data_IF_272248426468
#
_entry.id   IF_272248426468
#
_cell.length_a   1.000
_cell.length_b   1.000
_cell.length_c   1.000
_cell.angle_alpha   90.00
_cell.angle_beta   90.00
_cell.angle_gamma   90.00
#
_symmetry.space_group_name_H-M   'P 1'
#
loop_
_entity.id
_entity.type
_entity.pdbx_description
1 polymer ?
#
# COMPACT_ATOMS: atom_id res chain seq x y z
N UNK A 1 15.34 -11.82 -0.82
CA UNK A 1 14.43 -11.50 -1.87
C UNK A 1 13.83 -10.27 -1.70
N UNK A 2 13.20 -9.75 -0.60
CA UNK A 2 12.59 -8.09 -0.53
C UNK A 2 13.46 -7.27 0.29
N UNK A 3 14.54 -8.20 1.35
CA UNK A 3 15.51 -7.18 2.14
C UNK A 3 16.49 -6.36 1.36
N UNK A 4 16.58 -6.75 -0.02
CA UNK A 4 17.21 -6.06 -1.13
C UNK A 4 16.82 -5.08 -1.85
N UNK A 5 15.41 -5.08 -1.88
CA UNK A 5 14.40 -3.96 -2.79
C UNK A 5 14.11 -2.80 -2.13
N UNK A 6 14.91 -2.76 -0.35
CA UNK A 6 14.10 -1.64 0.45
C UNK A 6 12.86 -1.76 0.85
N UNK A 7 12.70 -2.40 1.71
CA UNK A 7 11.29 -2.56 1.88
C UNK A 7 10.96 -1.93 3.30
N UNK A 8 9.99 -0.97 2.89
CA UNK A 8 9.31 0.20 3.84
C UNK A 8 8.60 -1.50 5.10
N UNK A 9 8.78 -0.70 6.14
CA UNK A 9 7.68 -1.29 7.15
C UNK A 9 6.72 -0.16 8.09
N UNK A 10 5.75 -0.01 8.02
CA UNK A 10 4.58 0.39 8.85
C UNK A 10 3.63 -0.02 9.13
N UNK A 11 2.79 1.00 9.85
CA UNK A 11 1.47 -0.09 10.43
C UNK A 11 0.33 1.37 10.32
N UNK A 12 -0.59 0.74 10.62
CA UNK A 12 -2.08 1.88 10.36
C UNK A 12 -1.47 2.51 11.64
N UNK A 13 -1.03 2.51 12.56
CA UNK A 13 -1.03 3.59 13.76
C UNK A 13 -0.27 4.68 13.85
N UNK A 14 0.96 4.11 12.46
CA UNK A 14 1.25 5.00 11.62
C UNK A 14 1.10 6.70 11.52
N UNK A 15 1.86 7.91 12.24
CA UNK A 15 1.42 9.02 11.38
C UNK A 15 1.72 9.55 10.24
N UNK A 16 2.81 8.87 9.60
CA UNK A 16 3.55 8.97 8.47
C UNK A 16 2.65 7.84 7.27
N UNK A 17 1.95 7.04 7.83
CA UNK A 17 1.44 6.03 6.70
C UNK A 17 0.79 6.25 5.88
N UNK A 18 0.06 7.28 5.55
CA UNK A 18 -0.45 7.69 4.24
C UNK A 18 0.55 7.93 3.45
N UNK A 19 1.19 8.97 3.89
CA UNK A 19 2.66 9.90 3.16
C UNK A 19 3.46 8.21 3.19
N UNK A 20 4.25 7.76 3.10
CA UNK A 20 4.79 6.17 3.06
C UNK A 20 4.16 5.18 2.18
N UNK A 21 2.44 5.23 1.98
CA UNK A 21 2.13 4.12 1.11
C UNK A 21 1.67 5.22 -0.19
N UNK A 22 1.54 6.25 -0.06
CA UNK A 22 1.63 7.44 -1.60
C UNK A 22 3.10 6.87 -2.11
N UNK A 23 3.97 6.77 -1.55
CA UNK A 23 5.30 7.06 -1.41
C UNK A 23 5.54 6.03 -2.18
N UNK A 24 5.43 4.90 -1.46
CA UNK A 24 5.38 3.27 -1.97
C UNK A 24 5.10 2.97 -2.83
N UNK A 25 3.64 3.30 -3.46
CA UNK A 25 3.00 3.26 -4.71
C UNK A 25 3.89 3.78 -6.01
N UNK A 26 4.12 5.51 -5.75
CA UNK A 26 4.86 6.03 -7.10
C UNK A 26 6.32 5.27 -6.83
N UNK A 27 6.77 5.51 -6.02
CA UNK A 27 8.42 5.03 -6.11
C UNK A 27 8.25 3.21 -6.50
N UNK A 28 7.48 2.18 -6.56
CA UNK A 28 7.61 0.98 -6.44
C UNK A 28 8.48 0.66 -5.69
N UNK A 29 9.01 0.69 -4.16
CA UNK A 29 9.19 0.33 -3.45
C UNK A 29 8.35 -0.82 -2.55
N UNK A 30 8.64 -2.12 -2.22
CA UNK A 30 7.82 -2.73 -1.55
C UNK A 30 7.34 -2.07 0.08
N UNK A 31 6.17 -2.06 0.55
CA UNK A 31 5.44 -1.88 1.46
C UNK A 31 5.18 -3.13 2.11
N UNK A 32 5.81 -3.02 3.17
CA UNK A 32 5.29 -4.04 4.65
C UNK A 32 3.77 -3.26 5.90
N UNK A 33 2.55 -3.26 5.80
CA UNK A 33 2.02 -3.46 6.65
C UNK A 33 1.90 -4.34 7.73
N UNK A 34 2.32 -4.03 8.84
CA UNK A 34 2.63 -5.08 10.22
C UNK A 34 1.42 -4.73 11.31
N UNK A 35 1.25 -5.67 12.02
CA UNK A 35 0.13 -5.51 12.87
C UNK A 35 -1.64 -5.13 12.40
N UNK A 36 -1.81 -6.16 11.40
CA UNK A 36 -2.97 -5.58 10.84
C UNK A 36 -4.01 -6.29 11.84
N UNK A 37 -4.61 -5.40 12.41
CA UNK A 37 -5.54 -6.20 13.22
C UNK A 37 -7.31 -6.84 11.97
N UNK A 38 -8.10 -7.08 12.49
CA UNK A 38 -9.72 -7.43 11.64
C UNK A 38 -10.03 -6.65 11.13
N UNK A 39 -9.88 -5.44 11.07
CA UNK A 39 -9.90 -4.21 9.96
C UNK A 39 -8.98 -3.13 9.13
N UNK A 40 -9.36 -3.68 8.40
CA UNK A 40 -8.19 -2.54 7.01
C UNK A 40 -8.71 -1.53 6.94
N UNK A 41 -7.83 -0.61 7.13
CA UNK A 41 -7.83 0.60 6.54
C UNK A 41 -8.68 1.20 5.10
N UNK A 42 -9.99 1.89 5.00
CA UNK A 42 -10.75 2.04 3.89
C UNK A 42 -9.97 3.13 2.83
N UNK A 43 -8.68 3.47 3.24
CA UNK A 43 -7.71 3.99 2.11
C UNK A 43 -7.46 2.82 1.29
N UNK A 44 -7.21 1.61 1.69
CA UNK A 44 -6.56 0.66 0.91
C UNK A 44 -7.42 0.15 0.10
N UNK A 45 -8.75 0.54 -0.14
CA UNK A 45 -9.62 -0.21 -0.82
C UNK A 45 -9.57 -0.62 -2.47
N UNK A 46 -9.20 0.94 -2.75
CA UNK A 46 -8.95 1.02 -4.35
C UNK A 46 -7.68 -0.07 -4.46
N UNK A 47 -6.67 0.11 -4.10
CA UNK A 47 -5.26 -0.85 -3.83
C UNK A 47 -5.30 -1.99 -4.19
N UNK A 48 -6.30 -2.88 -3.01
CA UNK A 48 -6.49 -3.70 -3.09
C UNK A 48 -7.32 -4.09 -3.84
N UNK A 49 -8.44 -3.64 -4.14
CA UNK A 49 -9.17 -3.90 -5.87
C UNK A 49 -8.53 -4.06 -7.02
N UNK A 50 -7.50 -3.71 -6.99
CA UNK A 50 -6.71 -3.45 -8.15
C UNK A 50 -7.44 -2.02 -8.86
N UNK A 51 -7.90 -1.38 -8.58
CA UNK A 51 -9.12 -0.16 -9.52
C UNK A 51 -8.06 0.54 -9.84
N UNK A 52 -7.30 0.61 -10.84
CA UNK A 52 -6.30 1.60 -11.75
C UNK A 52 -6.70 1.75 -12.69
N UNK A 53 -7.02 3.15 -12.98
CA UNK A 53 -7.15 4.14 -14.05
C UNK A 53 -5.87 4.71 -14.85
N UNK A 54 -6.27 5.05 -16.05
CA UNK A 54 -4.96 5.26 -16.96
C UNK A 54 -5.35 6.67 -17.87
N UNK A 55 -4.35 7.55 -17.26
CA UNK A 55 -4.27 9.00 -17.51
C UNK A 55 -3.23 8.91 -18.50
N UNK A 56 -3.51 9.81 -19.83
CA UNK A 56 -2.66 8.85 -20.64
C UNK A 56 -2.20 7.80 -20.95
N UNK A 57 -0.67 7.70 -20.46
CA UNK A 57 0.45 6.75 -20.33
C UNK A 57 0.73 6.21 -19.03
N UNK A 58 0.34 7.15 -18.04
CA UNK A 58 0.41 6.63 -16.89
C UNK A 58 -0.47 5.94 -16.29
N UNK A 59 -0.54 4.75 -15.41
CA UNK A 59 -1.47 4.25 -14.44
C UNK A 59 -1.57 4.94 -13.34
N UNK A 60 -2.75 4.99 -12.77
CA UNK A 60 -2.60 5.41 -11.42
C UNK A 60 -3.89 5.11 -10.71
N UNK A 61 -4.00 5.60 -9.07
CA UNK A 61 -4.64 4.71 -8.17
C UNK A 61 -5.55 5.82 -7.33
N UNK A 62 -6.56 5.82 -6.84
CA UNK A 62 -7.33 6.63 -5.78
C UNK A 62 -6.77 6.00 -4.85
N UNK A 63 -5.84 6.87 -3.69
CA UNK A 63 -5.53 6.41 -2.19
C UNK A 63 -5.96 7.97 -1.34
N UNK A 64 -7.67 7.50 -1.07
CA UNK A 64 -8.07 8.54 -0.09
C UNK A 64 -8.71 9.34 -0.82
N UNK A 65 -8.32 10.70 -0.53
CA UNK A 65 -8.78 11.79 -1.36
C UNK A 65 -8.04 12.33 -2.21
N UNK A 66 -6.40 11.72 -2.19
CA UNK A 66 -5.65 11.58 -3.80
C UNK A 66 -5.93 10.74 -4.86
N UNK A 67 -5.45 11.00 -6.08
CA UNK A 67 -4.68 10.31 -7.13
C UNK A 67 -2.90 10.31 -7.34
N UNK A 68 -2.60 8.51 -7.04
CA UNK A 68 -1.02 8.18 -6.59
C UNK A 68 -0.80 7.91 -8.49
N UNK A 69 0.32 8.69 -8.75
CA UNK A 69 1.23 7.58 -10.23
C UNK A 69 1.59 5.75 -9.67
N UNK A 70 0.76 5.10 -10.50
CA UNK A 70 1.72 3.36 -9.81
C UNK A 70 2.36 2.92 -10.89
N UNK A 71 4.06 2.94 -9.73
CA UNK A 71 4.82 2.15 -10.58
C UNK A 71 4.38 0.62 -10.41
N UNK A 72 5.05 -0.01 -11.56
CA UNK A 72 4.71 -1.35 -12.05
C UNK A 72 5.25 -2.27 -10.62
N UNK A 73 6.38 -2.07 -9.98
CA UNK A 73 7.57 -2.58 -9.45
C UNK A 73 6.50 -2.89 -8.06
N UNK A 74 5.41 -1.67 -7.26
CA UNK A 74 4.90 -1.73 -5.97
C UNK A 74 4.62 -3.00 -5.85
N UNK A 75 4.76 -3.74 -4.91
CA UNK A 75 4.00 -4.76 -3.77
C UNK A 75 3.75 -4.33 -2.61
N UNK A 76 2.45 -4.23 -2.06
CA UNK A 76 2.31 -4.37 -1.02
C UNK A 76 2.03 -5.86 -0.22
N UNK A 77 2.48 -5.72 1.00
CA UNK A 77 2.24 -6.54 2.03
C UNK A 77 1.73 -6.59 3.50
N UNK A 78 1.11 -7.80 3.84
CA UNK A 78 0.34 -7.35 5.09
C UNK A 78 0.38 -8.84 5.81
N UNK A 79 0.87 -8.23 7.32
CA UNK A 79 0.92 -9.24 8.57
C UNK A 79 0.24 -9.33 9.03
N UNK A 80 -1.31 -10.07 9.65
CA UNK A 80 -1.38 -10.06 10.75
C UNK A 80 -1.02 -10.80 12.14
N UNK A 81 -1.02 -10.82 13.56
CA UNK A 81 -0.70 -11.47 14.65
C UNK A 81 -2.13 -12.03 14.99
N UNK A 82 -2.97 -12.06 14.11
CA UNK A 82 -4.29 -12.90 14.43
C UNK A 82 -4.18 -14.39 14.00
N UNK A 83 -4.13 -15.16 15.14
CA UNK A 83 -3.88 -16.82 14.64
C UNK A 83 -5.09 -17.21 13.67
N UNK A 84 -6.37 -16.46 13.65
CA UNK A 84 -7.41 -16.89 12.90
C UNK A 84 -8.37 -15.33 12.63
N UNK A 85 -7.76 -14.68 11.45
CA UNK A 85 -8.73 -13.38 11.27
C UNK A 85 -10.26 -14.11 10.79
N UNK A 86 -11.30 -14.00 11.14
CA UNK A 86 -13.01 -14.09 10.97
C UNK A 86 -13.24 -13.66 9.95
#
# INVERSE_FOLDING_TARGET
>A
MERDNDILITTFNSKMFRQQLEDSISLGRPLLIEDVDEELDPILDHILEKNYFKIGLSLRVKVGDREVDVNHTFRLYITTKLANPT
#
